data_IF_003540796790
#
_entry.id   IF_003540796790
#
_cell.length_a   1.000
_cell.length_b   1.000
_cell.length_c   1.000
_cell.angle_alpha   90.00
_cell.angle_beta   90.00
_cell.angle_gamma   90.00
#
_symmetry.space_group_name_H-M   'P 1'
#
loop_
_entity.id
_entity.type
_entity.pdbx_description
1 polymer ?
#
# COMPACT_ATOMS: atom_id res chain seq x y z
N UNK A 1 -11.96 -12.46 -26.54
CA UNK A 1 -11.32 -11.81 -25.61
C UNK A 1 -10.66 -10.54 -25.73
N UNK A 2 -11.76 -9.79 -24.91
CA UNK A 2 -11.37 -8.42 -25.08
C UNK A 2 -9.87 -7.86 -23.75
N UNK A 3 -9.05 -7.08 -25.32
CA UNK A 3 -7.94 -6.36 -24.70
C UNK A 3 -7.96 -4.87 -24.88
N UNK A 4 -8.54 -4.19 -23.63
CA UNK A 4 -8.49 -2.73 -24.03
C UNK A 4 -7.03 -2.06 -23.54
N UNK A 5 -6.60 -1.47 -24.76
CA UNK A 5 -5.52 -0.94 -24.58
C UNK A 5 -5.64 0.77 -24.29
N UNK A 6 -4.76 0.43 -22.84
CA UNK A 6 -4.24 1.71 -22.67
C UNK A 6 -2.54 2.29 -21.85
N UNK A 7 -2.30 2.64 -22.95
CA UNK A 7 -0.68 2.99 -23.15
C UNK A 7 -0.01 2.67 -22.16
N UNK A 8 1.02 1.65 -23.02
CA UNK A 8 1.91 1.43 -22.79
C UNK A 8 2.76 0.95 -21.89
N UNK A 9 1.76 -0.17 -20.53
CA UNK A 9 2.51 -0.95 -19.72
C UNK A 9 2.23 -2.21 -19.62
N UNK A 10 3.08 -3.13 -20.12
CA UNK A 10 3.10 -4.63 -19.78
C UNK A 10 2.72 -4.83 -18.50
N UNK A 11 1.34 -5.40 -18.11
CA UNK A 11 1.24 -6.10 -17.25
C UNK A 11 0.38 -7.58 -17.62
N UNK A 12 1.57 -8.31 -17.37
CA UNK A 12 1.26 -9.90 -17.08
C UNK A 12 2.26 -9.69 -15.40
N UNK A 13 0.71 -9.28 -14.80
CA UNK A 13 0.91 -9.73 -13.78
C UNK A 13 -0.43 -9.87 -12.82
N UNK A 14 -1.06 -10.83 -12.03
CA UNK A 14 -2.12 -11.47 -11.66
C UNK A 14 -2.03 -10.54 -10.18
N UNK A 15 -3.38 -9.79 -9.92
CA UNK A 15 -3.38 -9.12 -8.57
C UNK A 15 -3.15 -7.94 -8.61
N UNK A 16 -3.59 -6.94 -9.72
CA UNK A 16 -3.73 -5.40 -9.47
C UNK A 16 -4.50 -4.89 -7.95
N UNK A 17 -4.17 -4.15 -7.35
CA UNK A 17 -4.65 -3.74 -6.50
C UNK A 17 -5.54 -2.37 -6.83
N UNK A 18 -6.56 -2.07 -7.28
CA UNK A 18 -7.13 -0.85 -7.23
C UNK A 18 -7.77 0.08 -6.36
N UNK A 19 -7.88 -0.26 -5.12
CA UNK A 19 -8.74 0.20 -4.19
C UNK A 19 -7.43 0.29 -3.05
N UNK A 20 -7.60 1.24 -2.05
CA UNK A 20 -7.44 1.62 -0.96
C UNK A 20 -7.45 1.02 0.23
N UNK A 21 -6.94 -0.10 0.91
CA UNK A 21 -7.11 -1.35 1.82
C UNK A 21 -7.69 -0.42 3.05
N UNK A 22 -7.49 0.79 3.06
CA UNK A 22 -7.95 1.34 4.91
C UNK A 22 -9.73 2.06 4.58
N UNK A 23 -9.49 3.23 3.56
CA UNK A 23 -11.06 3.73 2.95
C UNK A 23 -11.68 3.09 2.31
N UNK A 24 -11.26 2.09 0.77
CA UNK A 24 -11.84 1.72 0.14
C UNK A 24 -12.09 2.57 -1.92
N UNK A 25 -10.96 3.31 -1.17
CA UNK A 25 -11.70 4.92 -2.19
C UNK A 25 -10.71 4.13 -3.45
N UNK A 26 -11.04 4.44 -4.93
CA UNK A 26 -10.41 3.67 -6.31
C UNK A 26 -9.27 4.81 -6.97
N UNK A 27 -9.33 6.01 -6.02
CA UNK A 27 -8.33 7.54 -6.27
C UNK A 27 -7.35 6.84 -5.72
N UNK A 28 -6.52 6.43 -6.43
CA UNK A 28 -5.03 5.60 -6.10
C UNK A 28 -3.92 5.84 -6.95
N UNK A 29 -2.66 6.05 -6.62
CA UNK A 29 -1.54 5.95 -7.45
C UNK A 29 -0.96 4.70 -7.25
N UNK A 30 -0.29 4.54 -8.17
CA UNK A 30 0.15 2.84 -8.22
C UNK A 30 1.90 3.24 -8.29
N UNK A 31 2.71 2.31 -7.69
CA UNK A 31 3.80 2.42 -7.73
C UNK A 31 4.23 0.75 -7.84
N UNK A 32 5.77 0.91 -8.38
CA UNK A 32 6.31 -0.65 -8.88
C UNK A 32 5.79 -1.79 -7.45
N UNK A 33 5.84 -0.89 -6.05
CA UNK A 33 5.76 -2.06 -5.30
C UNK A 33 4.78 -1.66 -4.16
N UNK A 34 4.02 -0.26 -4.33
CA UNK A 34 3.38 0.02 -3.70
C UNK A 34 2.34 0.99 -4.04
N UNK A 35 1.02 0.99 -2.90
CA UNK A 35 0.45 1.66 -3.93
C UNK A 35 -0.07 3.09 -2.51
N UNK A 36 -0.46 4.87 -3.01
CA UNK A 36 -0.92 5.71 -2.43
C UNK A 36 -2.20 5.89 -2.41
N UNK A 37 -2.78 6.30 -1.70
CA UNK A 37 -4.13 6.36 -1.51
C UNK A 37 -4.12 7.78 -1.21
N UNK A 38 -4.83 8.72 -2.43
CA UNK A 38 -4.64 10.22 -2.27
C UNK A 38 -5.81 11.18 -1.42
N UNK A 39 -6.59 10.12 -1.12
CA UNK A 39 -7.42 10.58 0.42
C UNK A 39 -7.21 10.22 1.24
N UNK A 40 -6.62 9.32 1.77
CA UNK A 40 -5.92 8.70 3.07
C UNK A 40 -4.24 9.85 3.19
N UNK A 41 -4.04 10.26 2.12
CA UNK A 41 -2.49 10.60 1.78
C UNK A 41 -1.57 9.56 2.88
N UNK A 42 -2.18 7.86 2.78
CA UNK A 42 -1.17 6.72 3.51
C UNK A 42 -0.54 6.56 1.78
N UNK A 43 0.66 5.67 1.95
CA UNK A 43 1.05 4.44 0.41
C UNK A 43 1.39 3.42 1.27
N UNK A 44 1.02 1.88 0.81
CA UNK A 44 0.98 0.85 1.44
C UNK A 44 1.63 -0.36 0.16
N UNK A 45 2.57 -0.97 1.38
CA UNK A 45 3.20 -2.33 0.10
C UNK A 45 2.28 -3.30 -0.30
N UNK A 46 2.13 -3.49 -1.53
CA UNK A 46 1.25 -4.35 -2.38
C UNK A 46 1.52 -5.63 -1.70
N UNK A 47 2.96 -6.13 -1.44
CA UNK A 47 2.63 -7.10 -0.54
C UNK A 47 1.97 -7.74 0.46
N UNK A 48 1.86 -6.40 1.57
CA UNK A 48 0.95 -6.53 2.60
C UNK A 48 -0.33 -6.56 2.39
N UNK A 49 -0.94 -6.16 0.98
CA UNK A 49 -2.73 -6.11 0.61
C UNK A 49 -2.76 -7.66 0.19
N UNK A 50 -1.68 -8.43 -0.45
CA UNK A 50 -1.87 -9.33 -0.89
C UNK A 50 -1.70 -10.72 0.30
N UNK A 51 -1.40 -10.56 1.57
CA UNK A 51 -0.82 -11.37 2.72
C UNK A 51 -1.43 -11.08 3.41
N UNK A 52 -1.93 -9.94 4.28
CA UNK A 52 -2.43 -9.27 5.57
C UNK A 52 -3.96 -9.26 5.55
N UNK A 53 -4.58 -9.70 6.48
CA UNK A 53 -5.96 -8.98 6.70
C UNK A 53 -6.28 -7.29 6.74
N UNK A 54 -7.00 -6.78 5.94
CA UNK A 54 -7.39 -5.28 6.26
C UNK A 54 -6.99 -4.71 7.37
N UNK A 55 -7.23 -5.15 8.48
CA UNK A 55 -7.53 -4.96 9.67
C UNK A 55 -5.91 -4.50 10.44
N UNK A 56 -4.95 -5.46 9.68
CA UNK A 56 -3.63 -5.56 9.86
C UNK A 56 -2.87 -5.09 8.91
N UNK A 57 -3.11 -4.31 7.56
CA UNK A 57 -2.40 -3.19 7.05
C UNK A 57 -1.93 -2.09 7.47
N UNK A 58 -1.17 -1.99 7.39
CA UNK A 58 -0.30 -0.66 8.25
C UNK A 58 0.15 0.74 6.76
N UNK A 59 -0.08 1.41 7.02
CA UNK A 59 0.73 2.51 6.16
C UNK A 59 2.33 2.87 6.64
N UNK A 60 3.07 2.73 5.21
CA UNK A 60 4.46 2.91 5.70
C UNK A 60 5.30 3.77 6.55
N UNK A 61 4.49 4.83 6.71
CA UNK A 61 4.71 6.03 7.54
C UNK A 61 4.37 5.42 8.78
N UNK A 62 3.32 4.74 9.28
CA UNK A 62 2.59 4.12 10.44
C UNK A 62 3.81 2.98 10.73
N UNK A 63 4.15 1.77 10.05
CA UNK A 63 4.94 0.98 9.97
C UNK A 63 6.32 1.61 10.71
N UNK A 64 6.82 2.69 10.67
CA UNK A 64 7.85 3.53 10.60
C UNK A 64 7.49 4.30 11.77
N UNK A 65 6.88 4.37 11.99
CA UNK A 65 6.32 5.32 13.71
C UNK A 65 6.20 4.26 14.50
N UNK A 66 5.81 3.04 14.48
CA UNK A 66 5.94 1.79 15.26
C UNK A 66 7.04 1.46 15.55
N UNK A 67 7.74 1.15 14.53
CA UNK A 67 9.61 0.32 14.40
C UNK A 67 10.16 1.57 15.40
N UNK A 68 9.84 3.10 15.17
CA UNK A 68 10.61 4.12 15.85
C UNK A 68 9.78 3.86 17.26
N UNK A 69 8.97 3.79 17.74
CA UNK A 69 8.40 3.71 19.31
C UNK A 69 9.26 2.29 20.04
N UNK A 70 9.30 1.48 18.97
CA UNK A 70 9.47 0.07 19.84
C UNK A 70 11.64 0.44 19.90
N UNK A 71 11.98 1.02 18.93
CA UNK A 71 13.36 0.93 18.96
C UNK A 71 14.13 2.31 20.03
N UNK A 72 13.03 2.91 20.00
CA UNK A 72 13.07 4.13 20.81
C UNK A 72 13.28 4.41 22.35
N UNK A 73 12.31 3.16 22.86
CA UNK A 73 12.54 2.70 24.45
C UNK A 73 13.95 2.26 25.14
N UNK A 74 15.10 2.57 24.56
CA UNK A 74 16.77 2.19 24.71
C UNK A 74 17.35 3.77 24.60
N UNK A 75 17.08 4.92 24.81
CA UNK A 75 16.99 6.00 25.49
C UNK A 75 16.14 6.79 26.15
N UNK A 76 15.91 6.62 27.47
CA UNK A 76 15.89 7.36 28.85
C UNK A 76 15.59 7.16 29.81
N UNK A 77 16.40 6.91 30.73
CA UNK A 77 15.84 7.04 32.09
C UNK A 77 16.96 5.94 33.14
#
# INVERSE_FOLDING_TARGET
>A
MNINYLEGIFLEDENIVHMCPRCGEKNIIIYEESIECTVCQLEFEKKDIKVLEKSLILGISEKLEFIRSILGENKNG
#
